data_IF_773790143302
#
_entry.id   IF_773790143302
#
_cell.length_a   1.000
_cell.length_b   1.000
_cell.length_c   1.000
_cell.angle_alpha   90.00
_cell.angle_beta   90.00
_cell.angle_gamma   90.00
#
_symmetry.space_group_name_H-M   'P 1'
#
loop_
_entity.id
_entity.type
_entity.pdbx_description
1 polymer ?
#
# COMPACT_ATOMS: atom_id res chain seq x y z
N UNK A 1 -15.93 -23.20 10.83
CA UNK A 1 -14.43 -22.33 11.50
C UNK A 1 -13.03 -23.31 10.51
N UNK A 2 -12.58 -22.46 9.65
CA UNK A 2 -11.23 -22.92 9.14
C UNK A 2 -9.78 -22.83 10.36
N UNK A 3 -9.23 -24.00 10.55
CA UNK A 3 -7.95 -24.02 11.18
C UNK A 3 -7.10 -22.96 10.74
N UNK A 4 -6.87 -22.80 9.71
CA UNK A 4 -5.91 -21.72 8.75
C UNK A 4 -6.58 -20.51 9.14
N UNK A 5 -7.24 -19.86 9.79
CA UNK A 5 -7.66 -18.47 9.81
C UNK A 5 -7.20 -17.96 11.51
N UNK A 6 -6.67 -18.79 12.40
CA UNK A 6 -5.69 -18.59 13.37
C UNK A 6 -4.23 -18.68 13.22
N UNK A 7 -3.96 -18.95 11.77
CA UNK A 7 -1.89 -19.22 11.65
C UNK A 7 -1.79 -17.49 11.71
N UNK A 8 -0.64 -17.13 12.16
CA UNK A 8 0.46 -16.16 11.71
C UNK A 8 0.55 -15.42 10.41
N UNK A 9 0.74 -14.20 10.26
CA UNK A 9 0.70 -13.50 8.99
C UNK A 9 2.08 -14.45 8.49
N UNK A 10 3.57 -14.72 8.92
CA UNK A 10 4.50 -15.54 9.07
C UNK A 10 4.03 -16.69 8.29
N UNK A 11 3.55 -17.86 9.19
CA UNK A 11 2.90 -18.65 8.67
C UNK A 11 2.07 -18.80 7.60
N UNK A 12 1.55 -17.86 7.33
CA UNK A 12 0.51 -17.78 6.00
C UNK A 12 1.76 -17.54 4.98
N UNK A 13 3.00 -16.92 5.02
CA UNK A 13 3.41 -16.16 4.04
C UNK A 13 4.39 -17.49 3.66
N UNK A 14 4.94 -18.08 4.70
CA UNK A 14 5.83 -19.42 4.30
C UNK A 14 5.11 -20.37 3.52
N UNK A 15 3.89 -20.57 3.88
CA UNK A 15 3.28 -21.80 3.11
C UNK A 15 2.75 -21.23 1.76
N UNK A 16 2.43 -19.91 1.97
CA UNK A 16 2.41 -19.82 0.11
C UNK A 16 3.75 -19.57 -0.19
N UNK A 17 4.67 -19.00 -0.28
CA UNK A 17 6.48 -19.28 -0.11
C UNK A 17 6.40 -20.21 -1.13
N UNK A 18 5.85 -21.59 -0.17
CA UNK A 18 6.19 -22.77 -0.30
C UNK A 18 5.58 -23.48 -1.29
N UNK A 19 4.38 -23.62 -0.83
CA UNK A 19 3.39 -24.08 -1.89
C UNK A 19 2.76 -23.25 -3.43
N UNK A 20 2.83 -21.72 -3.24
CA UNK A 20 2.11 -21.29 -3.95
C UNK A 20 0.70 -21.65 -3.97
N UNK A 21 -0.32 -21.60 -2.88
CA UNK A 21 -1.79 -22.71 -2.58
C UNK A 21 -2.32 -20.89 -2.74
N UNK A 22 -3.68 -20.81 -3.17
CA UNK A 22 -4.24 -20.07 -3.17
C UNK A 22 -4.91 -19.40 -1.55
N UNK A 23 -4.94 -20.55 -1.41
CA UNK A 23 -5.28 -20.35 -0.01
C UNK A 23 -4.92 -19.22 1.12
N UNK A 24 -3.38 -19.67 1.10
CA UNK A 24 -2.66 -18.76 2.26
C UNK A 24 -2.82 -17.57 1.57
N UNK A 25 -2.90 -17.39 0.11
CA UNK A 25 -3.09 -15.96 0.02
C UNK A 25 -4.04 -15.00 0.16
N UNK A 26 -5.35 -16.22 0.04
CA UNK A 26 -6.54 -15.29 0.24
C UNK A 26 -6.49 -14.95 1.79
N UNK A 27 -6.14 -15.76 2.72
CA UNK A 27 -5.93 -15.28 3.98
C UNK A 27 -5.35 -13.99 4.46
N UNK A 28 -4.21 -14.17 3.33
CA UNK A 28 -3.43 -12.55 3.83
C UNK A 28 -4.34 -11.31 3.37
N UNK A 29 -5.10 -12.13 1.93
CA UNK A 29 -5.68 -10.89 1.40
C UNK A 29 -6.72 -10.36 2.58
N UNK A 30 -7.60 -11.26 2.99
CA UNK A 30 -8.80 -10.73 3.40
C UNK A 30 -8.43 -10.46 4.61
N UNK A 31 -7.39 -10.89 5.71
CA UNK A 31 -6.46 -9.87 6.69
C UNK A 31 -6.40 -8.77 6.26
N UNK A 32 -5.62 -8.45 5.38
CA UNK A 32 -5.03 -7.28 5.14
C UNK A 32 -5.91 -6.27 4.20
N UNK A 33 -6.49 -6.29 3.27
CA UNK A 33 -7.16 -5.60 1.86
C UNK A 33 -7.49 -4.46 2.74
N UNK A 34 -8.77 -4.62 3.68
CA UNK A 34 -10.03 -3.78 3.92
C UNK A 34 -9.04 -2.56 4.50
N UNK A 35 -7.66 -2.91 5.74
CA UNK A 35 -7.03 -1.80 6.42
C UNK A 35 -6.11 -0.94 4.96
N UNK A 36 -5.58 -1.36 3.79
CA UNK A 36 -4.97 -1.27 2.91
C UNK A 36 -6.08 -0.19 2.55
N UNK A 37 -7.20 -0.82 2.17
CA UNK A 37 -7.68 -0.25 0.86
C UNK A 37 -7.99 1.38 1.85
N UNK A 38 -8.58 1.06 2.87
CA UNK A 38 -8.65 2.71 4.03
C UNK A 38 -7.43 3.49 4.02
N UNK A 39 -6.09 3.16 4.01
CA UNK A 39 -5.62 3.98 3.95
C UNK A 39 -5.15 4.60 2.51
N UNK A 40 -5.21 3.52 1.45
CA UNK A 40 -5.43 4.07 0.36
C UNK A 40 -6.16 4.98 -0.53
N UNK A 41 -7.61 4.98 0.39
CA UNK A 41 -8.75 5.56 0.15
C UNK A 41 -8.29 6.96 0.77
N UNK A 42 -7.76 6.86 1.92
CA UNK A 42 -7.17 8.51 2.62
C UNK A 42 -6.23 9.15 1.48
N UNK A 43 -4.99 8.34 1.06
CA UNK A 43 -4.26 9.07 0.78
C UNK A 43 -4.71 9.79 -1.07
N UNK A 44 -5.94 8.87 -1.80
CA UNK A 44 -6.53 9.09 -2.49
C UNK A 44 -7.20 10.33 -2.48
N UNK A 45 -7.80 10.92 -1.43
CA UNK A 45 -8.46 11.90 -1.47
C UNK A 45 -9.84 11.15 -1.59
N UNK A 46 -10.15 10.04 -0.94
CA UNK A 46 -11.61 9.08 -1.20
C UNK A 46 -11.75 9.16 -2.45
N UNK A 47 -10.85 8.96 -3.46
CA UNK A 47 -11.20 8.69 -4.72
C UNK A 47 -10.66 7.01 -4.84
N UNK A 48 -11.67 6.66 -5.11
CA UNK A 48 -12.25 4.90 -5.48
C UNK A 48 -11.67 4.07 -5.87
N UNK A 49 -11.75 4.94 -7.33
CA UNK A 49 -10.65 4.60 -8.59
C UNK A 49 -9.54 4.43 -8.22
N UNK A 50 -8.65 5.04 -7.71
CA UNK A 50 -7.39 5.51 -7.71
C UNK A 50 -7.38 5.09 -6.67
N UNK A 51 -7.82 4.76 -5.67
CA UNK A 51 -7.47 3.40 -4.49
C UNK A 51 -7.26 2.10 -4.89
N UNK A 52 -8.60 1.68 -6.07
CA UNK A 52 -8.80 0.43 -6.22
C UNK A 52 -7.13 0.31 -6.90
N UNK A 53 -6.78 0.94 -8.41
CA UNK A 53 -5.63 1.01 -9.24
C UNK A 53 -4.01 0.50 -8.01
N UNK A 54 -4.18 1.55 -6.70
CA UNK A 54 -3.23 1.29 -6.39
C UNK A 54 -2.83 -0.08 -5.09
N UNK A 55 -4.03 -0.25 -4.94
CA UNK A 55 -4.35 -1.46 -4.33
C UNK A 55 -3.78 -2.93 -5.17
N UNK A 56 -4.29 -2.70 -6.30
CA UNK A 56 -3.92 -3.76 -7.31
C UNK A 56 -2.54 -3.97 -7.17
N UNK A 57 -1.96 -2.63 -7.60
CA UNK A 57 -0.21 -2.65 -7.68
C UNK A 57 0.51 -3.26 -6.77
N UNK A 58 -0.49 -3.16 -5.94
CA UNK A 58 0.19 -2.87 -4.56
C UNK A 58 0.19 -4.51 -3.76
N UNK A 59 -0.66 -5.26 -4.17
CA UNK A 59 -0.73 -6.53 -4.04
C UNK A 59 -0.12 -7.68 -5.05
N UNK A 60 0.26 -6.75 -5.88
CA UNK A 60 1.27 -7.66 -7.05
C UNK A 60 2.44 -7.28 -6.99
N UNK A 61 2.89 -5.97 -6.75
CA UNK A 61 4.65 -5.56 -6.15
C UNK A 61 4.80 -7.21 -4.60
N UNK A 62 3.80 -6.51 -3.99
CA UNK A 62 3.89 -7.42 -2.30
C UNK A 62 4.03 -8.53 -2.68
N UNK A 63 3.26 -9.19 -3.61
CA UNK A 63 3.94 -10.98 -3.85
C UNK A 63 4.84 -11.09 -4.27
N UNK A 64 4.94 -10.23 -5.40
CA UNK A 64 6.76 -10.47 -5.97
C UNK A 64 7.75 -10.31 -5.21
N UNK A 65 7.74 -9.32 -4.05
CA UNK A 65 8.68 -8.93 -3.50
C UNK A 65 8.64 -9.90 -1.81
N UNK A 66 7.45 -10.45 -1.86
CA UNK A 66 7.39 -11.45 -0.52
C UNK A 66 8.59 -11.89 0.07
N UNK A 67 9.42 -12.58 -0.91
CA UNK A 67 10.42 -13.12 -0.60
C UNK A 67 11.58 -13.10 0.22
N UNK A 68 11.92 -11.75 0.16
CA UNK A 68 12.25 -10.46 0.34
C UNK A 68 12.42 -9.93 1.54
N UNK A 69 11.32 -10.40 1.65
CA UNK A 69 10.70 -9.27 3.26
C UNK A 69 11.25 -10.08 4.27
N UNK A 70 12.27 -9.28 5.23
CA UNK A 70 13.08 -10.02 6.05
C UNK A 70 12.15 -9.81 7.33
N UNK A 71 10.89 -9.58 7.34
CA UNK A 71 9.35 -9.46 9.25
C UNK A 71 10.75 -8.31 9.85
N UNK A 72 11.81 -7.06 9.07
CA UNK A 72 11.81 -5.93 10.18
C UNK A 72 10.50 -5.29 10.30
N UNK A 73 9.48 -5.29 10.32
CA UNK A 73 8.52 -4.97 10.65
C UNK A 73 6.88 -5.82 10.77
N UNK A 74 6.00 -5.37 10.81
CA UNK A 74 4.76 -6.56 10.48
C UNK A 74 4.06 -6.65 9.06
N UNK A 75 3.86 -7.52 8.80
CA UNK A 75 3.08 -7.56 7.14
C UNK A 75 2.61 -6.23 6.59
N UNK A 76 1.56 -5.56 7.40
CA UNK A 76 0.87 -4.89 7.27
C UNK A 76 1.63 -3.34 7.25
N UNK A 77 2.32 -3.33 7.78
CA UNK A 77 3.55 -2.25 7.24
C UNK A 77 4.46 -2.06 6.32
N UNK A 78 4.93 -3.07 6.43
CA UNK A 78 5.40 -3.52 4.77
C UNK A 78 4.76 -3.12 3.94
N UNK A 79 3.56 -3.80 3.84
CA UNK A 79 2.52 -3.71 2.38
C UNK A 79 2.06 -2.07 2.44
N UNK A 80 1.76 -1.71 3.64
CA UNK A 80 1.31 0.15 3.76
C UNK A 80 2.50 0.76 3.02
N UNK A 81 3.66 0.61 3.47
CA UNK A 81 4.64 1.39 2.51
C UNK A 81 4.64 1.19 0.88
N UNK A 82 4.43 0.04 0.81
CA UNK A 82 3.80 0.01 -0.78
C UNK A 82 2.73 0.89 -1.77
N UNK A 83 1.78 0.54 -0.42
CA UNK A 83 0.50 2.08 -0.83
C UNK A 83 1.35 3.26 -0.68
N UNK A 84 1.87 3.85 -0.08
CA UNK A 84 2.48 5.26 0.04
C UNK A 84 3.28 5.48 -1.08
N UNK A 85 4.39 4.54 -1.35
CA UNK A 85 5.41 4.34 -2.82
C UNK A 85 4.33 5.10 -3.89
N UNK A 86 3.23 3.86 -4.38
CA UNK A 86 2.26 3.58 -5.57
C UNK A 86 1.48 5.17 -5.00
N UNK A 87 1.23 5.47 -4.27
CA UNK A 87 0.22 7.16 -4.52
C UNK A 87 1.38 7.94 -4.37
N UNK A 88 2.46 8.06 -3.64
CA UNK A 88 3.74 9.08 -4.53
C UNK A 88 4.44 8.94 -6.06
N UNK A 89 3.93 7.76 -6.61
CA UNK A 89 4.24 8.15 -8.15
C UNK A 89 3.27 8.34 -9.07
N UNK A 90 1.79 7.67 -8.34
CA UNK A 90 0.60 9.13 -9.01
C UNK A 90 0.55 10.19 -8.88
N UNK A 91 1.05 10.87 -7.90
CA UNK A 91 1.43 12.48 -7.72
C UNK A 91 2.32 13.12 -8.87
N UNK A 92 3.35 12.63 -8.41
CA UNK A 92 4.66 12.39 -9.09
C UNK A 92 3.88 12.61 -10.86
N UNK A 93 3.50 11.78 -11.27
CA UNK A 93 3.01 12.00 -12.67
C UNK A 93 1.68 12.86 -12.97
N UNK A 94 0.65 13.48 -12.10
CA UNK A 94 -0.05 14.25 -12.29
C UNK A 94 0.58 15.59 -11.96
N UNK A 95 1.89 15.65 -11.13
CA UNK A 95 2.99 17.01 -10.98
C UNK A 95 3.29 17.33 -12.48
N UNK A 96 3.59 15.94 -12.90
CA UNK A 96 4.50 16.25 -13.92
C UNK A 96 3.45 16.79 -15.54
N UNK A 97 2.36 16.43 -15.15
CA UNK A 97 1.27 16.54 -16.66
C UNK A 97 0.92 17.63 -16.11
N UNK A 98 0.47 17.85 -15.21
CA UNK A 98 0.15 19.72 -14.79
C UNK A 98 1.14 20.46 -15.12
N UNK A 99 2.89 20.10 -14.93
CA UNK A 99 3.53 21.00 -15.47
C UNK A 99 3.56 21.11 -17.13
N UNK A 100 3.24 20.27 -17.51
CA UNK A 100 3.37 20.18 -19.24
C UNK A 100 2.22 21.06 -19.53
N UNK A 101 0.81 21.10 -19.11
CA UNK A 101 -0.23 21.44 -19.14
C UNK A 101 -0.02 23.19 -19.44
N UNK A 102 0.66 23.03 -18.25
CA UNK A 102 0.98 24.80 -17.12
C UNK A 102 2.24 25.28 -17.81
N UNK A 103 2.87 24.51 -18.51
CA UNK A 103 4.51 25.63 -19.40
C UNK A 103 4.12 26.34 -19.81
N UNK A 104 3.19 26.59 -20.15
CA UNK A 104 2.65 27.89 -20.68
C UNK A 104 2.14 29.06 -20.02
N UNK A 105 2.18 29.05 -19.03
CA UNK A 105 1.86 29.69 -18.29
C UNK A 105 2.55 29.57 -16.00
N UNK A 106 2.69 30.19 -15.76
CA UNK A 106 3.42 30.22 -14.35
C UNK A 106 3.08 29.10 -13.74
N UNK A 107 4.22 28.35 -13.62
CA UNK A 107 3.46 27.29 -12.66
C UNK A 107 3.46 27.16 -11.22
N UNK A 108 2.56 26.87 -10.47
CA UNK A 108 2.06 27.44 -9.17
C UNK A 108 3.66 27.05 -8.14
N UNK A 109 4.28 27.35 -7.39
CA UNK A 109 5.56 27.22 -6.64
C UNK A 109 4.95 26.12 -6.39
N UNK A 110 5.80 25.20 -6.41
CA UNK A 110 6.01 23.53 -5.83
C UNK A 110 4.26 23.61 -4.79
N UNK A 111 3.74 22.31 -4.81
CA UNK A 111 3.07 21.67 -3.66
C UNK A 111 4.20 20.97 -3.29
N UNK A 112 3.99 21.13 -1.86
CA UNK A 112 4.39 20.89 -1.02
C UNK A 112 3.52 18.93 -0.94
N UNK A 113 4.71 18.03 -1.45
CA UNK A 113 3.75 16.74 -1.29
C UNK A 113 3.50 16.26 0.20
N UNK A 114 3.03 15.24 0.35
CA UNK A 114 2.86 14.86 2.09
C UNK A 114 3.85 14.44 2.09
N UNK A 115 3.94 13.15 0.99
CA UNK A 115 5.62 12.51 0.87
C UNK A 115 6.45 13.16 1.75
N UNK A 116 6.73 14.03 1.44
CA UNK A 116 8.06 14.37 1.94
C UNK A 116 8.48 14.53 3.18
N UNK A 117 6.89 14.60 4.18
CA UNK A 117 6.57 14.63 5.72
C UNK A 117 5.96 13.75 6.26
N UNK A 118 6.16 12.37 5.40
CA UNK A 118 5.21 11.19 6.06
C UNK A 118 7.01 10.55 6.14
N UNK A 119 7.05 10.33 7.97
CA UNK A 119 8.26 9.48 8.41
C UNK A 119 7.45 8.05 8.64
N UNK A 120 8.68 7.35 9.03
CA UNK A 120 7.68 6.08 9.33
C UNK A 120 7.32 6.03 10.78
N UNK A 121 6.99 7.03 11.41
CA UNK A 121 6.33 7.10 12.41
C UNK A 121 4.82 7.67 11.97
N UNK A 122 4.86 8.58 10.67
CA UNK A 122 3.36 8.81 10.52
C UNK A 122 2.60 7.71 9.78
N UNK A 123 3.42 7.01 9.10
CA UNK A 123 2.84 5.93 8.89
C UNK A 123 2.23 4.70 9.85
N UNK A 124 3.23 4.77 10.77
CA UNK A 124 2.39 3.70 11.58
C UNK A 124 1.81 4.32 12.62
N UNK A 125 1.87 5.50 12.41
CA UNK A 125 0.05 6.28 13.28
C UNK A 125 -1.01 5.89 12.61
N UNK A 126 -1.30 6.65 11.00
CA UNK A 126 -1.87 6.05 10.07
C UNK A 126 -2.23 4.80 10.07
N UNK A 127 -1.54 3.95 10.17
CA UNK A 127 -2.03 2.55 10.21
C UNK A 127 -2.90 1.99 11.72
N UNK A 128 -2.31 2.43 12.55
CA UNK A 128 -2.68 2.61 13.86
C UNK A 128 -4.36 2.65 14.15
N UNK A 129 -4.33 3.97 13.33
CA UNK A 129 -5.68 4.60 13.24
C UNK A 129 -6.79 3.83 12.35
N UNK A 130 -6.37 2.84 11.30
CA UNK A 130 -7.16 1.61 10.90
C UNK A 130 -7.87 0.98 11.72
N UNK A 131 -9.15 0.74 11.46
CA UNK A 131 -9.88 -0.06 12.34
C UNK A 131 -9.28 -1.49 11.96
N UNK A 132 -8.78 -2.30 12.64
CA UNK A 132 -8.65 -3.81 12.63
C UNK A 132 -9.58 -4.68 11.84
#
# INVERSE_FOLDING_TARGET
MSLFTNLTDRALVEAFLLTREEWAFRLLYQRHNTALWRLALRMCQNNGEQAEDVLQDVWLRGIEKLPQFRWDSSLRTWLSGFVLMRVREQWRTQAQQQKRLVSLEEAPEQAIWPDQQLGKADLLAAIERLPA
#
